data_IF_362768096856
#
_entry.id   IF_362768096856
#
_cell.length_a   1.000
_cell.length_b   1.000
_cell.length_c   1.000
_cell.angle_alpha   90.00
_cell.angle_beta   90.00
_cell.angle_gamma   90.00
#
_symmetry.space_group_name_H-M   'P 1'
#
loop_
_entity.id
_entity.type
_entity.pdbx_description
1 polymer ?
#
# COMPACT_ATOMS: atom_id res chain seq x y z
N UNK A 1 9.42 -28.33 -12.04
CA UNK A 1 8.27 -28.29 -11.41
C UNK A 1 7.84 -27.06 -12.10
N UNK A 2 6.78 -27.07 -13.11
CA UNK A 2 6.30 -25.70 -14.03
C UNK A 2 5.57 -24.74 -13.56
N UNK A 3 5.64 -24.14 -12.51
CA UNK A 3 4.70 -23.31 -11.74
C UNK A 3 3.82 -22.39 -12.61
N UNK A 4 2.70 -22.84 -13.24
CA UNK A 4 1.72 -22.46 -13.87
C UNK A 4 1.54 -20.88 -12.87
N UNK A 5 2.04 -19.54 -13.64
CA UNK A 5 1.62 -18.42 -12.92
C UNK A 5 0.65 -18.12 -13.01
N UNK A 6 -0.73 -18.36 -12.50
CA UNK A 6 -1.91 -17.26 -13.26
C UNK A 6 -1.50 -15.84 -12.82
N UNK A 7 -1.98 -15.24 -14.09
CA UNK A 7 -2.41 -13.61 -13.96
C UNK A 7 -3.64 -13.07 -13.74
N UNK A 8 -3.55 -12.32 -12.55
CA UNK A 8 -4.76 -11.37 -12.32
C UNK A 8 -4.64 -10.18 -13.03
N UNK A 9 -6.24 -10.14 -13.73
CA UNK A 9 -6.73 -8.52 -13.79
C UNK A 9 -6.82 -7.76 -12.33
N UNK A 10 -6.12 -6.68 -12.61
CA UNK A 10 -6.33 -6.01 -11.14
C UNK A 10 -7.21 -4.61 -10.88
N UNK A 11 -7.52 -4.31 -9.85
CA UNK A 11 -8.38 -3.35 -9.26
C UNK A 11 -7.59 -2.25 -8.80
N UNK A 12 -7.30 -0.75 -9.03
CA UNK A 12 -6.49 0.01 -8.35
C UNK A 12 -7.96 0.87 -7.68
N UNK A 13 -7.55 1.27 -6.29
CA UNK A 13 -8.44 2.45 -5.77
C UNK A 13 -7.66 2.45 -4.53
N UNK A 14 -8.00 4.03 -4.19
CA UNK A 14 -7.33 5.02 -3.19
C UNK A 14 -8.33 4.60 -2.02
N UNK A 15 -8.18 4.45 -0.36
CA UNK A 15 -9.26 3.99 0.38
C UNK A 15 -8.52 4.90 1.64
N UNK A 16 -9.60 5.44 2.21
CA UNK A 16 -8.74 6.25 3.44
C UNK A 16 -8.82 4.90 4.47
N UNK A 17 -7.96 4.95 5.54
CA UNK A 17 -7.56 3.94 6.41
C UNK A 17 -7.75 4.61 7.93
N UNK A 18 -7.08 5.92 7.74
CA UNK A 18 -7.07 6.41 9.28
C UNK A 18 -7.19 7.75 9.01
N UNK A 19 -8.20 8.91 9.71
CA UNK A 19 -7.90 10.59 9.78
C UNK A 19 -7.89 10.96 10.56
N UNK A 20 -6.83 12.25 11.01
CA UNK A 20 -6.45 12.67 12.44
C UNK A 20 -6.81 14.13 12.08
N UNK A 21 -8.01 14.09 12.86
CA UNK A 21 -8.43 15.63 12.48
C UNK A 21 -9.49 15.47 10.98
N UNK A 22 -8.81 16.54 10.50
CA UNK A 22 -9.23 16.96 8.87
C UNK A 22 -8.37 16.59 8.54
N UNK A 23 -7.49 15.14 8.69
CA UNK A 23 -6.10 15.23 7.61
C UNK A 23 -6.30 13.45 7.51
N UNK A 24 -6.74 12.92 6.27
CA UNK A 24 -7.08 11.61 6.19
C UNK A 24 -5.58 10.98 5.40
N UNK A 25 -5.27 9.93 6.28
CA UNK A 25 -4.02 9.24 5.54
C UNK A 25 -4.79 7.99 4.30
N UNK A 26 -4.75 8.38 3.30
CA UNK A 26 -4.89 7.11 2.36
C UNK A 26 -4.16 5.73 2.07
N UNK A 27 -4.76 4.69 1.87
CA UNK A 27 -4.07 3.52 1.46
C UNK A 27 -4.51 3.41 -0.19
N UNK A 28 -3.48 2.70 -0.74
CA UNK A 28 -3.48 2.44 -2.33
C UNK A 28 -3.53 1.08 -2.42
N UNK A 29 -4.83 0.48 -2.96
CA UNK A 29 -4.98 -1.24 -2.66
C UNK A 29 -4.73 -1.20 -4.09
N UNK A 30 -4.10 -2.63 -4.85
CA UNK A 30 -4.37 -2.66 -5.94
C UNK A 30 -4.72 -4.39 -5.64
N UNK A 31 -5.46 -5.01 -5.82
CA UNK A 31 -6.84 -6.02 -6.14
C UNK A 31 -6.66 -6.98 -7.02
N UNK A 32 -6.27 -8.10 -6.53
CA UNK A 32 -6.21 -8.76 -8.09
C UNK A 32 -7.67 -9.49 -8.06
N UNK A 33 -8.67 -9.68 -9.11
CA UNK A 33 -9.62 -10.55 -9.97
C UNK A 33 -9.78 -11.32 -9.93
N UNK A 34 -10.82 -11.76 -9.05
CA UNK A 34 -10.94 -13.48 -9.01
C UNK A 34 -11.59 -13.88 -7.36
N UNK A 35 -11.69 -15.38 -7.28
CA UNK A 35 -13.20 -15.81 -5.92
C UNK A 35 -12.47 -15.76 -4.70
N UNK A 36 -10.74 -15.14 -4.70
CA UNK A 36 -10.26 -15.38 -3.34
C UNK A 36 -10.33 -16.53 -2.61
N UNK A 37 -9.80 -16.59 -1.77
CA UNK A 37 -9.34 -15.91 -0.18
C UNK A 37 -7.84 -15.34 -1.55
N UNK A 38 -6.98 -13.72 -1.58
CA UNK A 38 -5.87 -13.25 -1.75
C UNK A 38 -5.06 -13.50 -0.76
N UNK A 39 -3.61 -13.58 -0.28
CA UNK A 39 -3.04 -12.80 0.96
C UNK A 39 -2.97 -11.33 0.36
N UNK A 40 -2.99 -10.82 2.11
CA UNK A 40 -2.47 -9.06 1.90
C UNK A 40 -1.39 -8.44 2.68
N UNK A 41 -0.35 -7.59 1.46
CA UNK A 41 1.13 -7.74 2.04
C UNK A 41 0.33 -5.92 2.32
N UNK A 42 1.01 -5.27 3.05
CA UNK A 42 1.37 -4.06 3.77
C UNK A 42 2.41 -3.45 3.09
N UNK A 43 2.46 -2.35 1.68
CA UNK A 43 3.29 -1.73 1.43
C UNK A 43 4.04 -0.32 1.90
N UNK A 44 4.84 -0.09 2.79
CA UNK A 44 5.25 1.00 3.64
C UNK A 44 7.06 1.85 2.83
N UNK A 45 6.19 2.53 2.11
CA UNK A 45 7.49 3.11 0.81
C UNK A 45 8.36 3.57 1.72
N UNK A 46 9.72 3.35 0.95
CA UNK A 46 10.83 3.84 1.14
C UNK A 46 11.05 5.35 1.38
N UNK A 47 11.94 6.12 1.15
CA UNK A 47 12.47 7.73 1.12
C UNK A 47 12.90 7.95 2.65
N UNK A 48 13.57 7.39 3.14
CA UNK A 48 14.13 7.44 4.10
C UNK A 48 13.64 7.81 5.87
N UNK A 49 11.99 7.58 6.05
CA UNK A 49 11.34 8.54 6.57
C UNK A 49 10.87 9.81 6.67
N UNK A 50 11.14 10.18 5.42
CA UNK A 50 11.61 11.68 4.77
C UNK A 50 11.13 12.55 3.99
N UNK A 51 10.64 11.38 2.85
CA UNK A 51 10.02 11.26 1.91
C UNK A 51 9.18 10.45 1.44
N UNK A 52 8.44 10.48 0.50
CA UNK A 52 7.64 9.54 -0.34
C UNK A 52 6.02 9.58 0.21
N UNK A 53 5.02 8.73 -0.43
CA UNK A 53 3.59 8.61 -0.41
C UNK A 53 3.43 7.50 -1.21
N UNK A 54 1.94 7.05 -0.70
CA UNK A 54 1.09 5.77 -1.19
C UNK A 54 1.48 5.38 -3.03
N UNK A 55 1.92 5.76 -3.63
CA UNK A 55 2.67 5.95 -5.21
C UNK A 55 3.77 5.55 -5.40
N UNK A 56 4.72 5.69 -4.31
CA UNK A 56 6.15 5.29 -4.84
C UNK A 56 6.16 3.68 -5.41
N UNK A 57 5.62 3.12 -5.13
CA UNK A 57 6.20 1.71 -5.48
C UNK A 57 4.92 1.51 -6.75
N UNK A 58 4.10 2.09 -7.52
CA UNK A 58 3.17 1.80 -8.02
C UNK A 58 3.11 0.41 -8.94
N UNK A 59 4.16 0.55 -10.10
CA UNK A 59 4.26 -0.15 -11.00
C UNK A 59 5.17 -1.73 -10.13
N UNK A 60 5.96 -1.81 -8.81
CA UNK A 60 6.24 -3.20 -8.15
C UNK A 60 4.66 -3.37 -7.78
N UNK A 61 4.17 -2.73 -7.12
CA UNK A 61 2.63 -2.97 -6.55
C UNK A 61 1.77 -3.53 -7.39
N UNK A 62 1.72 -2.80 -9.18
CA UNK A 62 0.90 -4.00 -9.74
C UNK A 62 1.78 -4.78 -10.23
N UNK A 63 2.54 -5.44 -10.36
CA UNK A 63 3.12 -6.64 -11.01
C UNK A 63 3.21 -7.29 -10.06
N UNK A 64 3.51 -7.19 -8.43
CA UNK A 64 2.79 -8.01 -7.73
C UNK A 64 1.55 -8.33 -7.15
N UNK A 65 0.72 -8.06 -7.31
CA UNK A 65 -0.83 -7.69 -7.09
C UNK A 65 -1.33 -8.98 -8.62
N UNK A 66 -0.46 -8.56 -9.49
CA UNK A 66 -0.80 -9.54 -10.82
C UNK A 66 -0.81 -10.94 -10.71
N UNK A 67 0.28 -11.12 -9.46
CA UNK A 67 0.41 -12.54 -8.98
C UNK A 67 -0.72 -13.19 -7.86
N UNK A 68 -1.63 -12.27 -7.46
CA UNK A 68 -2.69 -12.78 -6.53
C UNK A 68 -2.23 -12.48 -5.20
N UNK A 69 -1.75 -11.15 -5.11
CA UNK A 69 -1.28 -10.86 -3.70
C UNK A 69 -2.10 -9.27 -4.00
N UNK A 70 -2.92 -9.34 -2.40
CA UNK A 70 -3.59 -7.94 -2.38
C UNK A 70 -2.57 -7.13 -1.90
N UNK A 71 -1.96 -5.65 -2.33
CA UNK A 71 -1.17 -4.97 -2.14
C UNK A 71 -1.81 -3.77 -1.12
N UNK A 72 -1.44 -2.90 -0.45
CA UNK A 72 -1.98 -2.32 0.02
C UNK A 72 -0.72 -1.01 0.67
N UNK A 73 -0.57 -0.20 -0.43
CA UNK A 73 0.36 0.75 0.11
C UNK A 73 -0.10 1.83 0.40
N UNK A 74 0.95 2.51 1.56
CA UNK A 74 -0.06 3.48 2.94
C UNK A 74 0.84 4.91 2.50
N UNK A 75 -0.15 5.83 2.27
CA UNK A 75 0.73 6.91 2.80
C UNK A 75 0.26 7.10 4.84
N UNK A 76 1.58 7.58 5.30
CA UNK A 76 2.02 7.87 6.49
C UNK A 76 2.35 9.65 6.68
N UNK A 77 2.46 9.91 8.04
CA UNK A 77 3.11 11.13 8.01
C UNK A 77 4.22 11.31 7.97
N UNK A 78 5.48 12.58 7.57
CA UNK A 78 6.72 12.45 7.63
C UNK A 78 7.09 13.81 8.15
N UNK A 79 8.62 14.12 8.14
CA UNK A 79 8.81 15.22 8.99
C UNK A 79 8.90 16.54 7.58
N UNK A 80 9.09 17.75 7.27
CA UNK A 80 8.83 18.46 8.84
C UNK A 80 7.58 18.55 9.32
N UNK A 81 6.72 18.21 8.72
CA UNK A 81 4.92 18.45 8.84
C UNK A 81 4.62 17.40 10.41
N UNK A 82 5.07 16.26 10.18
CA UNK A 82 4.49 15.06 11.69
C UNK A 82 6.38 14.05 11.81
N UNK A 83 7.06 14.83 12.73
CA UNK A 83 8.78 13.94 13.12
C UNK A 83 8.07 13.40 13.54
N UNK A 84 9.27 12.20 14.17
CA UNK A 84 8.94 10.66 14.64
C UNK A 84 8.25 10.89 16.25
N UNK A 85 7.90 10.37 16.47
CA UNK A 85 7.33 9.05 16.14
C UNK A 85 6.18 8.90 15.17
N UNK A 86 5.63 9.67 14.94
CA UNK A 86 4.39 10.09 13.75
C UNK A 86 4.32 8.92 12.52
N UNK A 87 5.25 8.80 11.81
CA UNK A 87 5.22 7.97 10.82
C UNK A 87 4.92 6.37 11.04
N UNK A 88 5.70 6.16 12.42
CA UNK A 88 5.38 4.24 13.34
C UNK A 88 3.69 4.50 13.63
N UNK A 89 3.88 5.54 14.31
CA UNK A 89 2.15 5.34 15.07
C UNK A 89 1.12 5.33 14.19
N UNK A 90 1.18 5.67 12.61
CA UNK A 90 0.21 6.28 11.31
C UNK A 90 0.10 4.46 10.54
N UNK A 91 1.70 3.64 11.05
CA UNK A 91 1.86 2.75 10.36
C UNK A 91 1.30 1.54 10.97
N UNK A 92 1.42 1.46 12.01
CA UNK A 92 0.93 0.68 13.25
C UNK A 92 -0.20 1.28 14.33
N UNK A 93 -1.66 1.25 13.70
CA UNK A 93 -2.38 1.68 13.83
C UNK A 93 -3.73 0.12 14.63
#
# INVERSE_FOLDING_TARGET
MATNTTIHEIEVEDREYVRHGDTPLLARLFKPRGRGPFPIMVEVHGGAWVNGNRFNGEEANKALAKTGVIVVALDFRVPPEAPYPTSLADIHY
#
